data_IF_058090576349
#
_entry.id   IF_058090576349
#
_cell.length_a   1.000
_cell.length_b   1.000
_cell.length_c   1.000
_cell.angle_alpha   90.00
_cell.angle_beta   90.00
_cell.angle_gamma   90.00
#
_symmetry.space_group_name_H-M   'P 1'
#
loop_
_entity.id
_entity.type
_entity.pdbx_description
1 polymer ?
#
# COMPACT_ATOMS: atom_id res chain seq x y z
N UNK A 1 -19.52 21.63 -7.21
CA UNK A 1 -18.20 20.53 -7.64
C UNK A 1 -16.85 20.87 -6.83
N UNK A 2 -16.60 21.09 -5.84
CA UNK A 2 -15.21 21.77 -5.66
C UNK A 2 -14.95 20.34 -4.60
N UNK A 3 -15.63 19.05 -4.64
CA UNK A 3 -15.63 17.77 -3.72
C UNK A 3 -14.80 16.82 -4.37
N UNK A 4 -14.93 16.68 -5.73
CA UNK A 4 -14.53 15.13 -5.98
C UNK A 4 -12.43 15.00 -6.93
N UNK A 5 -12.39 16.81 -7.21
CA UNK A 5 -11.33 16.92 -7.42
C UNK A 5 -10.32 16.49 -6.30
N UNK A 6 -9.49 15.57 -6.29
CA UNK A 6 -8.43 15.24 -5.37
C UNK A 6 -8.96 13.88 -4.00
N UNK A 7 -10.07 13.45 -4.21
CA UNK A 7 -10.58 11.87 -3.48
C UNK A 7 -9.57 11.19 -3.54
N UNK A 8 -9.28 10.73 -5.11
CA UNK A 8 -8.67 9.48 -5.42
C UNK A 8 -6.74 9.63 -4.37
N UNK A 9 -6.56 11.48 -4.42
CA UNK A 9 -5.08 11.39 -4.09
C UNK A 9 -5.52 11.15 -2.15
N UNK A 10 -6.75 11.63 -2.06
CA UNK A 10 -6.89 11.84 -0.41
C UNK A 10 -6.91 10.26 0.00
N UNK A 11 -7.32 9.11 -0.88
CA UNK A 11 -7.59 7.54 -0.19
C UNK A 11 -6.07 6.93 -0.29
N UNK A 12 -5.07 7.67 -0.88
CA UNK A 12 -4.07 7.04 -1.18
C UNK A 12 -3.34 7.51 -0.16
N UNK A 13 -2.91 8.65 0.05
CA UNK A 13 -2.32 9.22 1.54
C UNK A 13 -2.94 8.88 2.33
N UNK A 14 -4.64 8.51 2.79
CA UNK A 14 -4.46 8.14 3.56
C UNK A 14 -4.44 6.44 4.13
N UNK A 15 -4.08 5.98 3.02
CA UNK A 15 -3.77 4.28 2.99
C UNK A 15 -2.51 4.25 3.44
N UNK A 16 -1.68 4.95 2.77
CA UNK A 16 -0.82 5.02 2.73
C UNK A 16 -0.13 5.53 4.21
N UNK A 17 -0.15 6.51 5.06
CA UNK A 17 -0.19 6.59 6.54
C UNK A 17 -0.86 6.06 6.90
N UNK A 18 -1.94 5.00 6.90
CA UNK A 18 -2.45 3.63 7.74
C UNK A 18 -1.33 2.94 7.84
N UNK A 19 -0.82 2.36 6.61
CA UNK A 19 0.52 1.79 6.51
C UNK A 19 1.79 1.56 7.31
N UNK A 20 2.60 2.95 6.78
CA UNK A 20 3.60 3.50 7.55
C UNK A 20 3.66 3.75 9.34
N UNK A 21 1.98 4.40 10.04
CA UNK A 21 1.74 4.30 10.87
C UNK A 21 2.17 3.00 11.57
N UNK A 22 1.91 1.53 11.33
CA UNK A 22 1.53 -0.10 11.51
C UNK A 22 3.22 -0.27 11.56
N UNK A 23 3.32 -0.78 13.24
CA UNK A 23 4.87 -0.63 13.63
C UNK A 23 5.78 -2.00 12.76
N UNK A 24 5.04 -3.18 12.58
CA UNK A 24 4.48 -4.17 11.76
C UNK A 24 5.37 -3.97 10.48
N UNK A 25 4.66 -3.50 9.45
CA UNK A 25 4.70 -2.96 8.15
C UNK A 25 6.19 -1.93 8.14
N UNK A 26 5.97 -0.96 9.51
CA UNK A 26 7.48 0.03 9.28
C UNK A 26 8.85 -0.95 9.83
N UNK A 27 8.55 -2.08 10.31
CA UNK A 27 10.04 -2.71 11.13
C UNK A 27 10.41 -3.48 9.82
N UNK A 28 9.42 -3.99 9.28
CA UNK A 28 9.55 -5.05 7.95
C UNK A 28 10.22 -4.15 6.96
N UNK A 29 10.18 -2.79 6.79
CA UNK A 29 10.57 -2.16 5.72
C UNK A 29 11.84 -1.21 6.23
N UNK A 30 12.00 -0.69 7.34
CA UNK A 30 12.92 -0.19 7.82
C UNK A 30 14.26 -0.97 7.65
N UNK A 31 14.11 -2.42 8.89
CA UNK A 31 15.03 -2.91 9.14
C UNK A 31 15.61 -4.11 8.42
N UNK A 32 15.79 -3.28 6.69
CA UNK A 32 15.99 -4.64 5.62
C UNK A 32 16.82 -5.59 5.70
N UNK A 33 17.60 -4.96 6.88
CA UNK A 33 19.19 -5.63 6.13
C UNK A 33 19.16 -6.64 7.84
N UNK A 34 17.79 -6.61 8.61
CA UNK A 34 18.46 -7.75 9.90
C UNK A 34 17.56 -9.05 9.10
N UNK A 35 18.52 -9.64 8.60
CA UNK A 35 17.95 -11.44 8.01
C UNK A 35 17.60 -12.66 8.91
N UNK A 36 17.71 -12.04 9.84
CA UNK A 36 17.57 -13.10 11.54
C UNK A 36 16.44 -13.35 12.16
N UNK A 37 16.42 -11.74 12.44
CA UNK A 37 15.36 -11.36 13.76
C UNK A 37 14.20 -11.37 13.70
N UNK A 38 13.50 -11.89 14.26
CA UNK A 38 11.66 -11.98 14.61
C UNK A 38 11.53 -10.39 14.57
N UNK A 39 10.42 -9.85 13.60
CA UNK A 39 9.77 -8.96 13.68
C UNK A 39 9.74 -8.13 15.17
N UNK A 40 8.91 -8.80 16.09
CA UNK A 40 8.54 -8.70 17.81
C UNK A 40 9.79 -8.47 18.30
N UNK A 41 10.98 -8.62 17.92
CA UNK A 41 12.45 -8.35 18.80
C UNK A 41 12.70 -7.53 17.75
N UNK A 42 12.35 -6.63 17.23
CA UNK A 42 13.27 -5.19 16.43
C UNK A 42 12.27 -3.80 17.27
N UNK A 43 13.08 -3.17 17.93
CA UNK A 43 12.68 -1.93 17.76
C UNK A 43 11.56 -1.38 17.30
N UNK A 44 10.58 -0.54 17.98
CA UNK A 44 9.30 0.23 17.18
C UNK A 44 10.33 1.57 16.26
N UNK A 45 10.16 1.67 15.13
CA UNK A 45 10.16 2.93 14.08
C UNK A 45 9.80 4.10 14.43
N UNK A 46 11.24 5.00 15.41
CA UNK A 46 10.70 6.53 15.57
C UNK A 46 10.63 6.84 14.39
N UNK A 47 9.43 7.80 13.81
CA UNK A 47 9.14 9.09 12.73
C UNK A 47 8.83 8.02 11.75
N UNK A 48 7.80 6.60 11.40
CA UNK A 48 7.80 5.86 10.32
C UNK A 48 7.72 6.42 8.84
N UNK A 49 6.45 7.60 8.93
CA UNK A 49 6.30 8.35 7.87
C UNK A 49 7.22 9.19 7.48
N UNK A 50 8.39 9.74 8.16
CA UNK A 50 9.07 10.74 7.64
C UNK A 50 10.38 9.61 6.75
N UNK A 51 10.53 8.81 7.59
CA UNK A 51 11.67 7.36 7.39
C UNK A 51 11.10 6.42 5.76
N UNK A 52 10.10 6.46 5.85
CA UNK A 52 9.85 5.45 4.75
C UNK A 52 9.27 6.15 3.32
N UNK A 53 8.31 7.56 4.03
CA UNK A 53 7.55 7.92 2.96
C UNK A 53 8.80 8.85 1.40
N UNK A 54 8.66 8.37 0.17
CA UNK A 54 9.58 8.78 -0.87
C UNK A 54 11.06 8.34 -0.74
N UNK A 55 11.34 7.14 0.17
CA UNK A 55 12.30 6.55 0.54
C UNK A 55 11.86 5.14 -0.22
N UNK A 56 11.20 4.48 0.67
CA UNK A 56 10.37 3.34 0.38
C UNK A 56 9.07 3.02 0.24
N UNK A 57 8.14 4.12 0.11
CA UNK A 57 6.78 4.30 0.17
C UNK A 57 6.45 5.12 -0.74
N UNK A 58 6.14 4.98 -1.87
CA UNK A 58 5.70 6.01 -2.66
C UNK A 58 4.27 6.00 -3.16
N UNK A 59 3.98 7.24 -3.83
CA UNK A 59 2.46 7.69 -3.91
C UNK A 59 2.50 7.81 -5.28
N UNK A 60 3.20 6.91 -6.33
CA UNK A 60 2.77 6.86 -7.94
C UNK A 60 3.73 5.73 -8.41
N UNK A 61 3.53 4.93 -9.00
CA UNK A 61 4.25 3.93 -10.02
C UNK A 61 5.38 4.55 -10.69
N UNK A 62 6.81 4.46 -10.17
CA UNK A 62 8.02 4.73 -10.13
C UNK A 62 8.82 3.95 -10.40
N UNK A 63 8.46 2.39 -10.76
CA UNK A 63 9.84 1.33 -10.86
C UNK A 63 10.61 1.63 -11.23
N UNK A 64 10.96 2.22 -12.76
CA UNK A 64 12.27 2.49 -13.64
C UNK A 64 13.20 3.17 -12.63
N UNK A 65 12.71 4.12 -11.92
CA UNK A 65 14.00 4.50 -10.96
C UNK A 65 14.37 3.62 -9.72
N UNK A 66 13.45 3.47 -9.40
CA UNK A 66 13.78 2.54 -7.67
C UNK A 66 13.89 0.92 -7.70
N UNK A 67 14.76 0.39 -8.77
CA UNK A 67 14.76 -0.84 -9.01
C UNK A 67 16.51 -0.76 -9.18
N UNK A 68 16.89 0.41 -9.30
CA UNK A 68 18.39 -0.08 -8.98
C UNK A 68 19.25 0.08 -7.76
N UNK A 69 18.57 -0.04 -6.62
CA UNK A 69 19.39 -0.58 -5.41
C UNK A 69 18.74 -1.63 -4.61
N UNK A 70 19.37 -2.34 -4.31
CA UNK A 70 18.90 -3.81 -2.73
C UNK A 70 18.16 -2.86 -1.90
N UNK A 71 16.62 -2.83 -2.59
CA UNK A 71 15.79 -2.68 -1.60
C UNK A 71 14.43 -3.38 -1.74
N UNK A 72 13.76 -2.89 -0.73
CA UNK A 72 12.17 -2.68 -0.30
C UNK A 72 11.66 -1.69 -1.10
N UNK A 73 10.37 -1.73 -1.99
CA UNK A 73 9.55 -0.74 -2.36
C UNK A 73 8.25 -1.06 -2.05
N UNK A 74 8.09 0.11 -1.80
CA UNK A 74 5.97 -0.40 -1.46
C UNK A 74 5.40 1.07 -2.34
N UNK A 75 4.74 0.82 -3.46
CA UNK A 75 3.78 1.68 -3.70
C UNK A 75 2.25 2.32 -4.09
N UNK A 76 2.02 3.06 -3.89
CA UNK A 76 0.21 2.70 -3.86
C UNK A 76 -0.36 3.61 -4.93
N UNK A 77 -1.03 3.13 -5.50
CA UNK A 77 -1.69 3.87 -6.67
C UNK A 77 -3.03 3.65 -7.39
N UNK A 78 -3.96 4.70 -7.86
CA UNK A 78 -5.26 4.14 -8.41
C UNK A 78 -5.04 3.66 -9.62
N UNK A 79 -6.10 2.68 -9.62
CA UNK A 79 -6.46 2.39 -11.04
C UNK A 79 -7.05 3.13 -12.04
N UNK A 80 -6.52 3.19 -13.12
CA UNK A 80 -7.31 4.09 -14.12
C UNK A 80 -8.64 3.72 -14.86
N UNK A 81 -9.00 1.95 -14.51
CA UNK A 81 -10.45 1.86 -14.47
C UNK A 81 -11.46 2.44 -13.78
N UNK A 82 -11.47 3.68 -13.60
CA UNK A 82 -12.72 4.28 -13.47
C UNK A 82 -14.01 4.21 -14.49
N UNK A 83 -14.86 3.26 -14.16
CA UNK A 83 -15.96 3.24 -15.56
C UNK A 83 -16.54 4.88 -14.96
N UNK A 84 -15.61 5.23 -16.19
CA UNK A 84 -16.05 6.92 -16.38
C UNK A 84 -17.78 6.31 -17.32
N UNK A 85 -18.65 6.28 -16.46
CA UNK A 85 -20.31 6.49 -17.37
C UNK A 85 -20.48 7.47 -16.09
N UNK A 86 -20.59 8.96 -17.01
CA UNK A 86 -20.89 9.98 -16.78
C UNK A 86 -22.27 10.44 -16.94
N UNK A 87 -23.09 9.47 -17.47
CA UNK A 87 -24.49 9.72 -17.42
C UNK A 87 -25.04 9.33 -15.64
N UNK A 88 -24.57 8.35 -14.94
CA UNK A 88 -24.97 8.19 -13.52
C UNK A 88 -24.05 8.63 -12.91
N UNK A 89 -24.31 9.94 -12.11
CA UNK A 89 -23.36 10.76 -11.05
C UNK A 89 -22.87 10.04 -10.01
N UNK A 90 -23.00 8.82 -10.17
CA UNK A 90 -22.42 7.51 -9.28
C UNK A 90 -21.06 7.31 -9.44
N UNK A 91 -19.93 7.47 -8.98
CA UNK A 91 -18.75 6.79 -9.04
C UNK A 91 -19.23 5.65 -8.09
N UNK A 92 -18.82 4.36 -8.61
CA UNK A 92 -19.50 3.14 -7.59
C UNK A 92 -18.38 2.82 -6.83
N UNK A 93 -16.81 2.77 -7.35
CA UNK A 93 -15.60 1.65 -6.79
C UNK A 93 -14.76 2.38 -7.21
N UNK A 94 -13.83 2.99 -6.01
CA UNK A 94 -12.57 3.09 -6.48
C UNK A 94 -11.55 2.31 -6.05
N UNK A 95 -10.70 1.86 -7.40
CA UNK A 95 -9.84 0.97 -6.83
C UNK A 95 -8.29 1.13 -6.78
N UNK A 96 -7.87 0.69 -5.74
CA UNK A 96 -6.70 1.03 -5.59
C UNK A 96 -5.25 0.21 -5.52
N UNK A 97 -4.22 0.08 -6.06
CA UNK A 97 -2.90 -0.51 -6.22
C UNK A 97 -1.65 -0.20 -5.21
N UNK A 98 -1.87 -1.75 -4.67
CA UNK A 98 -0.61 -1.42 -3.74
C UNK A 98 0.16 -2.95 -4.06
N UNK A 99 1.30 -2.34 -4.78
CA UNK A 99 2.25 -3.00 -5.17
C UNK A 99 3.60 -2.89 -4.51
N UNK A 100 4.28 -3.78 -4.10
CA UNK A 100 5.54 -4.53 -3.06
C UNK A 100 6.48 -4.98 -4.32
N UNK A 101 7.87 -4.43 -4.54
CA UNK A 101 9.30 -5.13 -4.85
C UNK A 101 10.04 -5.42 -3.84
N UNK A 102 10.48 -6.68 -3.89
CA UNK A 102 11.44 -6.69 -2.77
C UNK A 102 12.36 -7.38 -2.95
N UNK A 103 13.98 -6.84 -3.11
CA UNK A 103 15.21 -7.16 -3.68
C UNK A 103 15.86 -8.04 -3.23
N UNK A 104 16.05 -9.46 -3.56
CA UNK A 104 16.65 -10.48 -2.99
C UNK A 104 17.76 -10.78 -2.13
N UNK A 105 18.40 -9.58 -1.89
CA UNK A 105 19.41 -9.52 -0.71
C UNK A 105 18.09 -9.14 0.66
N UNK A 106 17.15 -8.31 0.89
CA UNK A 106 16.45 -8.35 1.73
C UNK A 106 15.06 -8.97 1.96
N UNK A 107 15.23 -10.03 1.41
CA UNK A 107 13.77 -10.97 0.80
C UNK A 107 13.94 -11.92 1.93
N UNK A 108 14.79 -12.35 2.80
CA UNK A 108 14.84 -13.34 3.74
C UNK A 108 14.67 -12.27 5.04
N UNK A 109 13.63 -12.52 6.23
CA UNK A 109 13.93 -12.12 7.37
C UNK A 109 13.13 -13.38 8.51
N UNK A 110 13.64 -12.88 9.68
CA UNK A 110 13.43 -14.02 10.96
C UNK A 110 12.07 -14.71 10.45
N UNK A 111 11.20 -13.83 10.09
CA UNK A 111 9.58 -14.30 9.69
C UNK A 111 9.23 -15.08 8.77
N UNK A 112 10.27 -15.65 7.47
CA UNK A 112 10.63 -16.42 6.39
C UNK A 112 10.50 -15.33 5.62
N UNK A 113 9.51 -15.20 4.25
CA UNK A 113 10.05 -14.21 3.04
C UNK A 113 9.25 -12.44 3.44
N UNK A 114 9.94 -11.80 3.49
CA UNK A 114 9.52 -10.68 3.80
C UNK A 114 8.54 -9.72 2.73
N UNK A 115 8.71 -10.21 1.82
CA UNK A 115 7.48 -10.08 0.57
C UNK A 115 6.39 -10.77 1.14
N UNK A 116 6.39 -11.56 2.07
CA UNK A 116 4.95 -12.58 1.91
C UNK A 116 4.74 -11.16 3.39
N UNK A 117 5.13 -11.65 4.03
CA UNK A 117 5.04 -11.08 5.28
C UNK A 117 4.25 -9.70 5.52
N UNK A 118 5.12 -8.67 4.50
CA UNK A 118 4.59 -7.14 3.95
C UNK A 118 3.20 -7.53 3.26
N UNK A 119 3.06 -8.15 2.52
CA UNK A 119 1.60 -8.38 2.07
C UNK A 119 0.45 -9.26 2.97
N UNK A 120 1.08 -9.71 4.19
CA UNK A 120 0.14 -10.20 5.38
C UNK A 120 -0.75 -9.11 5.89
N UNK A 121 0.69 -8.26 6.59
CA UNK A 121 0.58 -6.96 7.35
C UNK A 121 -0.31 -5.85 6.43
N UNK A 122 -0.24 -5.42 5.34
CA UNK A 122 -1.08 -5.13 4.15
C UNK A 122 -2.53 -5.32 4.42
N UNK A 123 -2.99 -6.89 4.42
CA UNK A 123 -3.69 -6.79 3.98
C UNK A 123 -4.22 -7.02 5.18
N UNK A 124 -3.99 -7.41 6.78
CA UNK A 124 -4.72 -7.12 8.25
C UNK A 124 -4.85 -5.67 8.15
N UNK A 125 -3.81 -4.64 8.15
CA UNK A 125 -4.42 -3.02 8.02
C UNK A 125 -5.17 -2.57 7.35
N UNK A 126 -5.15 -3.36 6.18
CA UNK A 126 -6.37 -2.44 5.15
C UNK A 126 -7.60 -3.46 5.77
N UNK A 127 -7.79 -4.69 5.69
CA UNK A 127 -9.15 -5.53 5.91
C UNK A 127 -9.74 -5.10 7.48
N UNK A 128 -8.55 -4.89 8.27
CA UNK A 128 -9.46 -5.10 9.76
C UNK A 128 -9.33 -3.53 10.22
N UNK A 129 -9.24 -2.51 9.56
CA UNK A 129 -9.80 -1.39 9.36
C UNK A 129 -11.33 -0.94 9.20
N UNK A 130 -11.74 -1.09 10.59
CA UNK A 130 -13.15 -0.86 10.54
C UNK A 130 -13.49 0.49 9.38
N UNK A 131 -13.26 1.65 9.53
CA UNK A 131 -12.97 2.73 8.62
C UNK A 131 -11.94 3.42 8.94
N UNK A 132 -11.59 3.72 7.58
CA UNK A 132 -10.64 4.93 7.35
C UNK A 132 -11.65 5.84 6.98
N UNK A 133 -10.87 6.68 8.38
CA UNK A 133 -12.20 8.31 8.27
C UNK A 133 -12.49 8.88 6.57
N UNK A 134 -13.45 9.34 6.44
CA UNK A 134 -14.04 9.76 5.32
C UNK A 134 -14.07 9.03 3.73
N UNK A 135 -13.37 7.41 4.02
CA UNK A 135 -13.15 6.43 3.05
C UNK A 135 -14.10 5.22 3.15
N UNK A 136 -15.17 5.53 3.74
CA UNK A 136 -15.71 3.85 4.22
C UNK A 136 -14.58 2.64 4.33
N UNK A 137 -15.16 1.82 3.70
CA UNK A 137 -14.54 0.14 4.14
C UNK A 137 -13.94 -0.06 2.92
N UNK A 138 -12.89 -0.55 3.19
CA UNK A 138 -11.90 -1.00 2.22
C UNK A 138 -11.74 -2.55 2.67
N UNK A 139 -11.80 -3.48 0.61
CA UNK A 139 -12.16 -4.43 0.69
C UNK A 139 -11.32 -5.13 -0.21
N UNK A 140 -10.60 -6.05 -0.17
CA UNK A 140 -9.77 -6.79 -0.94
C UNK A 140 -10.77 -7.56 -2.77
N UNK A 141 -10.02 -6.71 -4.16
CA UNK A 141 -11.21 -6.92 -5.03
C UNK A 141 -10.61 -7.77 -5.97
N UNK A 142 -9.16 -8.79 -5.38
CA UNK A 142 -8.88 -9.84 -6.13
C UNK A 142 -7.59 -10.44 -5.13
N UNK A 143 -7.25 -11.44 -5.33
CA UNK A 143 -6.06 -12.37 -4.47
C UNK A 143 -4.50 -11.66 -4.91
N UNK A 144 -3.84 -11.30 -3.55
CA UNK A 144 -2.23 -11.21 -4.19
C UNK A 144 -1.70 -11.23 -5.51
N UNK A 145 -1.05 -10.78 -6.75
CA UNK A 145 -0.67 -11.94 -7.49
C UNK A 145 1.11 -11.00 -7.62
N UNK A 146 1.78 -12.38 -8.29
CA UNK A 146 2.80 -11.64 -8.61
C UNK A 146 3.09 -10.66 -10.07
N UNK A 147 3.60 -9.97 -10.15
CA UNK A 147 3.69 -9.17 -11.48
C UNK A 147 4.85 -9.25 -11.72
N UNK A 148 5.37 -8.55 -13.20
CA UNK A 148 6.40 -8.55 -13.96
C UNK A 148 7.35 -7.07 -13.16
N UNK A 149 8.42 -7.76 -12.32
CA UNK A 149 9.99 -6.93 -12.43
C UNK A 149 10.75 -7.30 -12.49
N UNK A 150 12.17 -6.55 -12.88
CA UNK A 150 13.35 -6.93 -12.93
C UNK A 150 13.89 -8.21 -12.04
N UNK A 151 14.74 -9.02 -12.83
CA UNK A 151 15.01 -10.69 -12.21
C UNK A 151 15.68 -10.38 -10.94
N UNK A 152 16.30 -9.53 -10.07
CA UNK A 152 16.36 -9.73 -8.75
C UNK A 152 15.43 -9.09 -7.72
N UNK A 153 14.15 -8.61 -7.73
CA UNK A 153 12.89 -8.68 -7.59
C UNK A 153 12.38 -9.57 -7.22
N UNK A 154 11.26 -9.93 -6.05
CA UNK A 154 10.45 -10.51 -5.94
C UNK A 154 9.19 -9.49 -5.98
N UNK A 155 8.06 -9.63 -6.00
CA UNK A 155 6.95 -8.97 -6.36
C UNK A 155 5.38 -9.43 -6.13
N UNK A 156 4.84 -8.77 -5.44
CA UNK A 156 3.22 -8.74 -4.97
C UNK A 156 1.98 -7.60 -5.44
N UNK A 157 1.36 -7.91 -5.82
CA UNK A 157 0.58 -6.70 -6.50
C UNK A 157 -1.40 -7.58 -5.30
N UNK A 158 -1.41 -6.18 -4.81
CA UNK A 158 -2.84 -5.96 -3.90
C UNK A 158 -3.51 -5.07 -4.94
N UNK A 159 -5.12 -5.18 -4.84
CA UNK A 159 -5.97 -4.55 -5.22
C UNK A 159 -6.99 -4.58 -4.02
N UNK A 160 -6.94 -3.05 -3.88
CA UNK A 160 -8.51 -2.77 -2.77
C UNK A 160 -9.57 -2.19 -3.15
N UNK A 161 -10.69 -2.49 -3.34
CA UNK A 161 -11.80 -1.32 -3.42
C UNK A 161 -12.37 -0.89 -2.42
N UNK A 162 -12.55 0.99 -2.41
CA UNK A 162 -13.02 1.68 -1.78
C UNK A 162 -14.69 1.36 -2.01
N UNK A 163 -15.60 1.40 -1.16
CA UNK A 163 -17.00 1.55 -1.61
C UNK A 163 -17.34 3.23 -1.08
N UNK A 164 -18.08 3.60 -2.27
CA UNK A 164 -18.14 4.72 -2.62
C UNK A 164 -19.41 5.51 -1.17
N UNK A 165 -18.78 6.67 -0.30
CA UNK A 165 -19.72 7.65 0.75
C UNK A 165 -20.46 8.23 -0.39
N UNK A 166 -21.80 8.30 -0.51
CA UNK A 166 -23.11 8.42 -1.18
C UNK A 166 -22.79 10.53 -0.74
N UNK A 167 -21.75 11.54 -1.50
CA UNK A 167 -21.88 12.89 -0.74
C UNK A 167 -22.88 13.70 -0.82
N UNK A 168 -23.95 12.97 -1.62
CA UNK A 168 -25.44 14.15 -1.31
C UNK A 168 -26.16 14.13 -0.62
N UNK A 169 -25.65 13.17 0.61
CA UNK A 169 -26.77 13.17 1.66
C UNK A 169 -26.43 14.09 2.88
N UNK A 170 -25.58 14.72 2.66
CA UNK A 170 -25.23 15.56 3.40
C UNK A 170 -25.56 16.93 3.07
N UNK A 171 -26.93 16.97 2.94
CA UNK A 171 -27.61 18.82 3.18
C UNK A 171 -28.70 18.23 4.35
#
# INVERSE_FOLDING_TARGET
>A
MKGLIGFPNKVIYAIGSLLMTNQDFAKLMYYKNEKVKDIDDLPDVENPVEKLYNNQVFYARRFEKLLTKSDIVVYINHLDKLPYNYTSQTIKTLQIEIGIACHWDCRESGNGLRDLALTEVILDTICNSETIPGLGRLYLVDNPQSYNVPYEYSSYRIVVGCEQIDLRKRN
#
